data_IF_968457667008
#
_entry.id   IF_968457667008
#
_cell.length_a   1.000
_cell.length_b   1.000
_cell.length_c   1.000
_cell.angle_alpha   90.00
_cell.angle_beta   90.00
_cell.angle_gamma   90.00
#
_symmetry.space_group_name_H-M   'P 1'
#
loop_
_entity.id
_entity.type
_entity.pdbx_description
1 polymer ?
#
# COMPACT_ATOMS: atom_id res chain seq x y z
N UNK A 1 1.71 12.30 23.54
CA UNK A 1 0.62 11.65 24.07
C UNK A 1 -0.55 11.24 22.96
N UNK A 2 -0.46 9.68 22.63
CA UNK A 2 -1.48 9.23 21.91
C UNK A 2 -3.03 9.34 22.51
N UNK A 3 -4.28 9.72 21.63
CA UNK A 3 -5.06 10.04 22.54
C UNK A 3 -5.38 8.90 22.62
N UNK A 4 -6.07 8.45 23.81
CA UNK A 4 -7.25 7.24 24.49
C UNK A 4 -8.14 6.82 23.52
N UNK A 5 -8.04 5.94 22.53
CA UNK A 5 -8.87 5.37 21.81
C UNK A 5 -10.00 4.44 22.63
N UNK A 6 -11.13 4.90 22.55
CA UNK A 6 -12.56 4.40 23.17
C UNK A 6 -12.18 3.14 23.18
N UNK A 7 -11.74 2.01 23.73
CA UNK A 7 -12.12 0.81 23.73
C UNK A 7 -13.79 -0.20 24.50
N UNK A 8 -14.37 -0.32 23.31
CA UNK A 8 -15.25 -1.20 23.12
C UNK A 8 -15.38 -2.27 24.43
N UNK A 9 -15.47 -2.67 25.52
CA UNK A 9 -15.49 -3.60 26.57
C UNK A 9 -15.90 -5.46 25.40
N UNK A 10 -14.75 -6.40 25.52
CA UNK A 10 -15.50 -7.23 24.47
C UNK A 10 -15.97 -8.57 26.21
N UNK A 11 -17.52 -8.47 25.88
CA UNK A 11 -18.20 -8.84 26.80
C UNK A 11 -18.53 -10.52 26.09
N UNK A 12 -18.31 -12.04 26.84
CA UNK A 12 -18.75 -13.26 26.61
C UNK A 12 -20.43 -13.64 26.99
N UNK A 13 -21.42 -14.11 25.99
CA UNK A 13 -22.34 -14.73 26.32
C UNK A 13 -22.57 -15.97 26.90
N UNK A 14 -22.52 -16.16 28.36
CA UNK A 14 -22.13 -17.56 29.04
C UNK A 14 -23.43 -18.43 28.66
N UNK A 15 -24.49 -17.92 27.98
CA UNK A 15 -25.57 -18.95 27.37
C UNK A 15 -25.26 -19.64 26.05
N UNK A 16 -24.04 -18.89 25.39
CA UNK A 16 -23.98 -19.56 24.15
C UNK A 16 -22.66 -19.91 24.16
N UNK A 17 -22.86 -21.10 23.77
CA UNK A 17 -22.02 -22.30 23.61
C UNK A 17 -20.61 -21.85 23.22
N UNK A 18 -20.52 -21.13 21.84
CA UNK A 18 -19.48 -20.92 21.44
C UNK A 18 -18.50 -19.88 22.92
N UNK A 19 -18.87 -19.44 23.20
CA UNK A 19 -18.39 -18.15 23.86
C UNK A 19 -17.96 -19.19 25.37
N UNK A 20 -19.01 -19.88 25.48
CA UNK A 20 -18.42 -20.86 26.80
C UNK A 20 -17.00 -21.83 26.38
N UNK A 21 -17.29 -22.27 25.01
CA UNK A 21 -15.99 -22.97 24.71
C UNK A 21 -14.63 -22.40 24.65
N UNK A 22 -14.62 -20.79 24.04
CA UNK A 22 -13.21 -19.88 24.00
C UNK A 22 -13.23 -19.74 25.45
N UNK A 23 -14.10 -19.60 26.46
CA UNK A 23 -13.81 -19.30 27.95
C UNK A 23 -13.52 -20.43 28.49
N UNK A 24 -13.83 -21.54 28.06
CA UNK A 24 -12.97 -22.83 28.24
C UNK A 24 -11.69 -23.19 27.90
N UNK A 25 -11.35 -22.68 26.84
CA UNK A 25 -9.83 -22.41 26.26
C UNK A 25 -8.49 -21.34 26.75
N UNK A 26 -9.30 -20.38 27.48
CA UNK A 26 -8.48 -19.32 27.66
C UNK A 26 -8.46 -19.95 29.65
N UNK A 27 -9.28 -20.37 30.13
CA UNK A 27 -9.17 -21.19 31.39
C UNK A 27 -8.93 -20.26 32.78
N UNK A 28 -7.93 -20.66 33.27
CA UNK A 28 -7.90 -19.20 34.60
C UNK A 28 -6.61 -18.03 33.98
N UNK A 29 -6.51 -17.61 33.07
CA UNK A 29 -6.05 -16.69 32.39
C UNK A 29 -6.73 -15.57 32.24
N UNK A 30 -6.85 -14.45 31.85
CA UNK A 30 -7.31 -12.86 31.75
C UNK A 30 -7.55 -13.28 29.65
N UNK A 31 -8.47 -12.64 29.77
CA UNK A 31 -8.62 -12.98 27.95
C UNK A 31 -7.48 -11.35 27.66
N UNK A 32 -7.48 -10.58 28.39
CA UNK A 32 -6.87 -9.50 27.81
C UNK A 32 -5.11 -10.34 27.98
N UNK A 33 -4.94 -11.39 28.51
CA UNK A 33 -3.67 -11.44 28.44
C UNK A 33 -3.34 -12.49 27.67
N UNK A 34 -4.01 -13.49 27.56
CA UNK A 34 -3.85 -14.29 26.68
C UNK A 34 -4.11 -13.77 24.59
N UNK A 35 -4.67 -12.64 24.68
CA UNK A 35 -4.93 -11.68 23.44
C UNK A 35 -3.28 -11.07 23.09
N UNK A 36 -2.94 -10.77 24.47
CA UNK A 36 -1.50 -10.02 24.60
C UNK A 36 -0.30 -10.72 24.18
N UNK A 37 -0.29 -12.20 24.44
CA UNK A 37 0.66 -13.28 24.22
C UNK A 37 0.59 -13.53 22.58
N UNK A 38 -0.78 -13.70 22.31
CA UNK A 38 -0.92 -13.85 20.64
C UNK A 38 -0.60 -12.93 19.95
N UNK A 39 -0.73 -11.92 20.19
CA UNK A 39 0.01 -10.71 19.32
C UNK A 39 1.26 -10.47 19.54
N UNK A 40 2.01 -10.68 20.43
CA UNK A 40 3.61 -11.04 21.12
C UNK A 40 4.28 -11.64 20.29
N UNK A 41 3.62 -12.91 19.78
CA UNK A 41 4.04 -14.03 19.41
C UNK A 41 3.83 -14.49 18.14
N UNK A 42 2.88 -13.37 17.43
CA UNK A 42 2.76 -13.14 15.62
C UNK A 42 3.75 -11.79 15.53
N UNK A 43 4.51 -10.76 16.21
CA UNK A 43 4.82 -9.49 15.69
C UNK A 43 6.29 -10.24 16.01
N UNK A 44 6.89 -11.54 16.95
CA UNK A 44 7.69 -12.22 16.66
C UNK A 44 8.08 -12.79 15.64
N UNK A 45 6.86 -13.63 14.85
CA UNK A 45 7.00 -14.20 14.01
C UNK A 45 7.21 -13.71 12.79
N UNK A 46 6.09 -12.64 12.42
CA UNK A 46 6.80 -11.51 11.44
C UNK A 46 8.15 -11.12 11.58
N UNK A 47 8.57 -10.80 12.84
CA UNK A 47 10.31 -10.11 12.79
C UNK A 47 11.26 -11.35 12.17
N UNK A 48 10.40 -12.16 12.42
CA UNK A 48 11.50 -13.72 11.81
C UNK A 48 11.53 -13.90 10.71
N UNK A 49 10.51 -13.93 10.14
CA UNK A 49 10.12 -14.11 8.71
C UNK A 49 10.83 -12.73 7.78
N UNK A 50 11.80 -11.73 8.17
CA UNK A 50 12.64 -10.86 7.76
C UNK A 50 13.30 -11.72 6.39
N UNK A 51 12.89 -11.61 4.92
CA UNK A 51 13.41 -12.32 4.27
C UNK A 51 15.32 -12.07 3.99
N UNK A 52 16.03 -12.81 4.56
CA UNK A 52 17.10 -12.43 4.12
C UNK A 52 17.50 -11.46 2.78
N UNK A 53 17.93 -10.88 2.37
CA UNK A 53 18.45 -10.44 1.05
C UNK A 53 19.07 -10.98 0.52
N UNK A 54 19.12 -11.86 -0.11
CA UNK A 54 19.97 -13.20 -0.64
C UNK A 54 19.55 -13.02 -2.02
N UNK A 55 18.97 -11.84 -2.70
CA UNK A 55 19.20 -12.13 -4.50
C UNK A 55 20.58 -11.15 -4.67
N UNK A 56 21.80 -12.40 -4.19
CA UNK A 56 22.70 -11.99 -5.49
C UNK A 56 22.67 -12.62 -6.38
N UNK A 57 22.11 -12.06 -7.25
CA UNK A 57 22.27 -12.41 -8.68
C UNK A 57 23.17 -13.23 -9.27
N UNK A 58 23.49 -13.97 -9.24
CA UNK A 58 24.72 -14.60 -10.37
C UNK A 58 24.23 -15.09 -11.30
N UNK A 59 23.05 -14.18 -11.92
CA UNK A 59 22.91 -14.67 -13.34
C UNK A 59 24.08 -13.71 -13.82
N UNK A 60 24.27 -13.79 -15.24
CA UNK A 60 24.87 -12.94 -16.07
C UNK A 60 23.39 -12.36 -17.17
N UNK A 61 22.40 -11.35 -16.99
CA UNK A 61 22.01 -10.83 -17.33
C UNK A 61 22.36 -10.58 -19.16
N UNK A 62 22.03 -11.23 -20.30
CA UNK A 62 22.53 -11.19 -21.27
C UNK A 62 21.41 -9.39 -21.70
N UNK A 63 21.95 -9.13 -22.08
CA UNK A 63 21.45 -7.28 -22.77
C UNK A 63 20.75 -8.25 -24.25
N UNK A 64 19.44 -7.91 -24.12
CA UNK A 64 18.87 -8.18 -25.22
C UNK A 64 18.21 -6.76 -25.60
N UNK A 65 18.66 -6.84 -26.96
CA UNK A 65 18.69 -5.39 -27.55
C UNK A 65 17.36 -5.24 -28.29
N UNK A 66 16.02 -4.38 -26.84
CA UNK A 66 15.12 -4.40 -27.88
C UNK A 66 15.16 -3.57 -28.84
N UNK A 67 15.01 -3.74 -29.95
CA UNK A 67 14.73 -2.48 -31.06
C UNK A 67 13.63 -1.38 -30.47
N UNK A 68 13.82 0.00 -30.41
CA UNK A 68 13.02 0.89 -30.30
C UNK A 68 12.58 1.19 -31.76
N UNK A 69 10.80 1.41 -31.54
CA UNK A 69 10.27 1.45 -32.29
C UNK A 69 10.57 2.93 -32.53
N UNK A 70 10.84 3.44 -33.05
CA UNK A 70 10.79 5.10 -33.38
C UNK A 70 9.81 6.03 -33.79
N UNK A 71 8.76 5.78 -32.78
CA UNK A 71 7.71 6.52 -33.09
C UNK A 71 7.96 8.02 -33.92
N UNK A 72 7.09 8.21 -35.26
CA UNK A 72 7.27 9.36 -35.71
C UNK A 72 7.18 10.25 -34.73
N UNK A 73 7.32 11.79 -34.53
CA UNK A 73 6.89 12.86 -33.63
C UNK A 73 5.62 13.02 -34.24
N UNK A 74 4.50 13.47 -33.96
CA UNK A 74 3.42 13.64 -34.27
C UNK A 74 3.47 15.45 -34.87
N UNK A 75 3.08 15.20 -36.33
CA UNK A 75 3.49 17.32 -36.53
C UNK A 75 2.77 18.11 -36.26
N UNK A 76 2.89 18.57 -35.27
CA UNK A 76 1.93 19.70 -34.33
C UNK A 76 1.54 20.87 -35.69
N UNK A 77 0.29 21.11 -35.87
CA UNK A 77 -0.22 22.23 -36.68
C UNK A 77 0.34 23.87 -36.02
N UNK A 78 1.06 24.41 -37.18
CA UNK A 78 1.74 25.28 -37.02
C UNK A 78 0.20 26.39 -36.76
N UNK A 79 -0.25 26.71 -35.65
CA UNK A 79 -1.16 28.11 -35.37
C UNK A 79 -1.18 29.37 -36.35
N UNK A 80 -1.57 29.44 -36.79
CA UNK A 80 -1.65 31.02 -37.86
C UNK A 80 -1.81 31.98 -36.87
N UNK A 81 -0.97 32.80 -36.80
CA UNK A 81 -1.00 33.86 -35.97
C UNK A 81 -2.02 34.85 -37.16
N UNK A 82 -3.24 34.82 -35.91
CA UNK A 82 -4.27 36.17 -36.66
C UNK A 82 -3.52 37.32 -36.41
N UNK A 83 -2.70 38.74 -37.34
CA UNK A 83 -2.26 39.50 -37.20
C UNK A 83 -3.67 40.53 -37.09
N UNK A 84 -3.53 41.05 -35.84
CA UNK A 84 -4.76 42.25 -35.81
C UNK A 84 -4.55 43.07 -37.11
N UNK A 85 -5.75 43.27 -37.76
CA UNK A 85 -5.83 44.43 -38.44
C UNK A 85 -6.10 45.71 -37.94
N UNK A 86 -5.10 46.36 -38.49
CA UNK A 86 -4.74 47.54 -38.23
C UNK A 86 -5.41 48.83 -39.21
N UNK A 87 -6.57 49.22 -39.26
CA UNK A 87 -7.11 49.93 -40.12
C UNK A 87 -6.33 51.41 -40.35
N UNK A 88 -5.62 51.94 -39.54
CA UNK A 88 -4.58 53.42 -39.73
C UNK A 88 -3.32 53.00 -40.68
N UNK A 89 -3.48 51.77 -41.52
CA UNK A 89 -2.57 51.69 -42.60
C UNK A 89 -2.74 51.46 -43.90
N UNK A 90 -4.23 51.83 -44.34
CA UNK A 90 -4.90 51.76 -45.59
C UNK A 90 -5.04 53.65 -45.38
N UNK A 91 -4.29 54.48 -46.42
CA UNK A 91 -4.38 55.12 -47.37
C UNK A 91 -2.97 55.88 -47.83
N UNK A 92 -2.31 55.40 -49.24
CA UNK A 92 -1.65 56.95 -49.57
C UNK A 92 -1.78 56.03 -51.45
#
# INVERSE_FOLDING_TARGET
MSKNKWVRSISFNKKNEKDIARLKLIGKKSFSRFIKKLLDDEIIRRESEVPSNTTKSDTPQMKQRVITNSRSKPIRPKQQSNKPFNPMLGRK
#
